data_IF_746387725822
#
_entry.id   IF_746387725822
#
_cell.length_a   1.000
_cell.length_b   1.000
_cell.length_c   1.000
_cell.angle_alpha   90.00
_cell.angle_beta   90.00
_cell.angle_gamma   90.00
#
_symmetry.space_group_name_H-M   'P 1'
#
loop_
_entity.id
_entity.type
_entity.pdbx_description
1 polymer ?
#
# COMPACT_ATOMS: atom_id res chain seq x y z
N UNK A 1 -19.89 42.26 -28.46
CA UNK A 1 -19.36 41.52 -28.68
C UNK A 1 -18.11 41.04 -27.66
N UNK A 2 -17.92 40.97 -27.23
CA UNK A 2 -18.15 40.43 -25.83
C UNK A 2 -17.32 38.79 -25.83
N UNK A 3 -15.86 38.90 -25.01
CA UNK A 3 -15.65 37.95 -24.30
C UNK A 3 -15.04 36.83 -24.57
N UNK A 4 -15.51 36.01 -26.03
CA UNK A 4 -15.86 35.16 -26.38
C UNK A 4 -14.88 34.49 -27.05
N UNK A 5 -13.70 35.71 -27.55
CA UNK A 5 -12.56 35.53 -28.56
C UNK A 5 -11.08 35.44 -27.91
N UNK A 6 -11.61 35.95 -27.01
CA UNK A 6 -10.07 34.93 -25.77
C UNK A 6 -9.95 34.28 -25.28
N UNK A 7 -11.47 33.39 -25.10
CA UNK A 7 -11.61 32.10 -24.52
C UNK A 7 -12.05 30.86 -25.90
N UNK A 8 -11.46 31.44 -27.22
CA UNK A 8 -11.10 30.09 -28.02
C UNK A 8 -9.75 29.41 -27.83
N UNK A 9 -9.77 28.33 -26.65
CA UNK A 9 -8.56 27.26 -26.79
C UNK A 9 -8.54 26.75 -28.52
N UNK A 10 -7.82 27.15 -29.42
CA UNK A 10 -7.36 26.85 -30.66
C UNK A 10 -7.30 25.24 -30.76
N UNK A 11 -8.01 24.41 -30.13
CA UNK A 11 -8.01 22.72 -29.44
C UNK A 11 -6.46 22.47 -28.85
N UNK A 12 -6.63 21.70 -28.56
CA UNK A 12 -5.32 20.90 -28.27
C UNK A 12 -4.39 20.74 -29.05
N UNK A 13 -3.33 21.51 -28.63
CA UNK A 13 -1.54 21.25 -29.81
C UNK A 13 -1.12 19.84 -29.75
N UNK A 14 -1.34 19.23 -31.02
CA UNK A 14 -0.24 17.77 -30.90
C UNK A 14 1.40 18.56 -31.05
N UNK A 15 2.02 18.02 -30.21
CA UNK A 15 3.47 18.03 -30.01
C UNK A 15 4.43 16.47 -30.30
N UNK A 16 5.30 16.18 -31.04
CA UNK A 16 6.02 14.86 -31.05
C UNK A 16 6.65 14.83 -29.59
N UNK A 17 7.00 15.94 -29.13
CA UNK A 17 7.59 16.05 -28.09
C UNK A 17 7.69 16.87 -26.66
N UNK A 18 7.79 16.48 -25.59
CA UNK A 18 7.42 18.03 -25.35
C UNK A 18 8.07 18.98 -24.78
N UNK A 19 7.45 20.23 -25.50
CA UNK A 19 7.98 21.69 -25.84
C UNK A 19 8.68 22.21 -24.62
N UNK A 20 9.82 23.07 -24.40
CA UNK A 20 10.35 23.64 -23.53
C UNK A 20 9.96 24.61 -23.23
N UNK A 21 9.01 25.49 -23.66
CA UNK A 21 8.40 26.79 -23.62
C UNK A 21 7.14 26.55 -23.91
N UNK A 22 6.34 27.10 -23.20
CA UNK A 22 4.38 27.53 -23.31
C UNK A 22 4.30 27.67 -24.48
N UNK A 23 3.59 26.72 -25.55
CA UNK A 23 2.75 26.88 -26.20
C UNK A 23 1.57 26.83 -26.51
N UNK A 24 0.68 25.87 -25.74
CA UNK A 24 -0.84 26.32 -25.29
C UNK A 24 -0.49 25.84 -23.95
N UNK A 25 -2.06 26.25 -23.00
CA UNK A 25 -2.46 25.55 -21.81
C UNK A 25 -2.34 24.29 -21.88
N UNK A 26 -2.78 23.63 -22.85
CA UNK A 26 -3.25 22.03 -23.09
C UNK A 26 -2.41 21.78 -23.87
N UNK A 27 -1.73 20.26 -24.11
CA UNK A 27 -1.07 19.89 -25.18
C UNK A 27 -1.38 18.27 -25.14
N UNK A 28 -1.50 17.64 -26.25
CA UNK A 28 -1.12 16.45 -26.34
C UNK A 28 0.12 15.90 -26.92
N UNK A 29 0.60 14.97 -26.29
CA UNK A 29 2.08 14.16 -26.55
C UNK A 29 1.71 12.79 -26.92
N UNK A 30 1.93 12.47 -28.17
CA UNK A 30 2.22 10.57 -28.25
C UNK A 30 2.59 9.96 -27.42
N UNK A 31 2.27 8.84 -26.68
CA UNK A 31 2.83 8.10 -25.73
C UNK A 31 2.67 8.92 -24.38
N UNK A 32 2.54 9.87 -24.21
CA UNK A 32 2.48 10.49 -22.87
C UNK A 32 0.89 10.87 -22.46
N UNK A 33 0.33 11.09 -23.45
CA UNK A 33 -1.37 11.68 -23.46
C UNK A 33 -1.41 13.40 -23.08
N UNK A 34 -2.34 13.83 -22.30
CA UNK A 34 -2.39 15.13 -21.86
C UNK A 34 -1.40 16.03 -21.02
N UNK A 35 -1.02 16.81 -21.50
CA UNK A 35 -0.26 17.25 -20.68
C UNK A 35 -0.69 18.91 -20.44
N UNK A 36 -0.45 19.39 -19.09
CA UNK A 36 -1.01 20.84 -19.06
C UNK A 36 0.61 21.46 -18.73
N UNK A 37 -0.01 22.99 -18.72
CA UNK A 37 1.21 23.90 -18.39
C UNK A 37 0.98 24.08 -16.93
N UNK A 38 2.06 24.19 -16.28
CA UNK A 38 2.21 24.35 -14.47
C UNK A 38 3.21 25.25 -14.66
N UNK A 39 3.01 26.60 -13.84
CA UNK A 39 4.19 27.38 -13.19
C UNK A 39 3.49 27.38 -11.99
N UNK A 40 4.36 26.98 -10.30
CA UNK A 40 4.48 26.81 -9.29
C UNK A 40 5.83 27.63 -8.82
N UNK A 41 5.94 28.35 -7.75
CA UNK A 41 6.81 29.09 -7.22
C UNK A 41 6.59 28.18 -5.63
N UNK A 42 7.87 28.50 -5.30
CA UNK A 42 7.96 28.14 -3.66
C UNK A 42 8.32 26.54 -3.80
N UNK A 43 8.51 25.68 -2.78
CA UNK A 43 8.55 24.42 -2.47
C UNK A 43 8.18 23.41 -3.26
N UNK A 44 8.47 22.75 -4.32
CA UNK A 44 9.04 21.86 -5.55
C UNK A 44 8.34 22.69 -6.71
N UNK A 45 9.05 23.78 -6.66
CA UNK A 45 8.59 25.12 -7.99
C UNK A 45 9.02 24.06 -9.31
N UNK A 46 8.37 24.55 -10.15
CA UNK A 46 7.90 23.68 -11.43
C UNK A 46 7.71 25.06 -12.58
N UNK A 47 8.20 24.99 -13.70
CA UNK A 47 7.78 25.41 -14.72
C UNK A 47 7.90 24.48 -16.48
N UNK A 48 6.43 24.20 -16.84
CA UNK A 48 7.08 23.24 -17.99
C UNK A 48 5.94 22.09 -17.68
N UNK A 49 5.76 21.53 -18.92
CA UNK A 49 4.30 20.87 -19.19
C UNK A 49 4.10 19.41 -18.09
N UNK A 50 3.25 19.12 -17.35
CA UNK A 50 2.87 18.25 -16.34
C UNK A 50 1.63 17.11 -17.05
N UNK A 51 1.66 15.88 -16.92
CA UNK A 51 0.66 15.23 -17.11
C UNK A 51 -0.37 15.23 -16.28
N UNK A 52 -1.73 15.56 -16.94
CA UNK A 52 -2.76 15.57 -16.04
C UNK A 52 -2.94 14.38 -14.86
N UNK A 53 -2.28 13.24 -15.26
CA UNK A 53 -2.20 11.96 -13.78
C UNK A 53 -1.06 12.17 -13.07
N UNK A 54 0.01 13.31 -13.26
CA UNK A 54 1.19 12.79 -12.81
C UNK A 54 1.13 12.66 -11.02
N UNK A 55 1.39 11.75 -11.01
CA UNK A 55 1.93 11.19 -9.71
C UNK A 55 0.53 9.77 -9.21
N UNK A 56 0.09 9.98 -9.65
CA UNK A 56 -1.22 8.86 -9.98
C UNK A 56 -0.79 7.70 -9.59
N UNK A 57 -0.99 6.49 -8.54
CA UNK A 57 -0.73 5.36 -8.56
C UNK A 57 -1.39 4.22 -10.19
N UNK A 58 -0.66 3.46 -10.79
CA UNK A 58 -0.88 2.44 -11.47
C UNK A 58 -0.70 1.37 -11.50
N UNK A 59 -1.62 0.41 -11.61
CA UNK A 59 -1.32 -1.31 -11.43
C UNK A 59 -1.21 -1.52 -12.67
N UNK A 60 0.69 -1.78 -12.78
CA UNK A 60 1.18 -1.89 -14.22
C UNK A 60 1.04 -3.53 -14.80
N UNK A 61 0.38 -3.79 -15.45
CA UNK A 61 -0.28 -5.05 -16.40
C UNK A 61 1.46 -5.55 -17.26
N UNK A 62 2.26 -4.99 -17.72
CA UNK A 62 3.49 -5.01 -18.29
C UNK A 62 4.80 -5.47 -17.40
N UNK A 63 5.64 -6.15 -18.09
CA UNK A 63 6.89 -6.30 -17.62
C UNK A 63 8.13 -5.48 -17.39
N UNK A 64 7.48 -4.21 -18.69
CA UNK A 64 8.63 -3.02 -18.43
C UNK A 64 7.58 -1.69 -18.16
N UNK A 65 7.98 -0.37 -17.13
CA UNK A 65 7.10 0.38 -17.38
C UNK A 65 6.69 1.00 -18.98
N UNK A 66 5.70 1.64 -19.13
CA UNK A 66 5.45 2.22 -20.36
C UNK A 66 5.84 3.40 -20.16
N UNK A 67 6.15 4.53 -21.33
CA UNK A 67 6.77 5.71 -21.31
C UNK A 67 6.20 7.08 -20.48
N UNK A 68 4.88 6.66 -19.90
CA UNK A 68 4.39 7.38 -18.89
C UNK A 68 4.31 6.52 -17.42
N UNK A 69 5.19 5.70 -17.29
CA UNK A 69 4.84 4.95 -15.66
C UNK A 69 6.22 5.33 -15.39
N UNK A 70 6.88 4.94 -14.01
CA UNK A 70 7.80 4.70 -13.18
C UNK A 70 7.36 3.66 -12.89
N UNK A 71 8.78 2.50 -12.00
CA UNK A 71 7.97 1.63 -11.08
C UNK A 71 8.58 2.35 -9.54
N UNK A 72 7.94 1.54 -8.64
CA UNK A 72 7.68 1.98 -7.26
C UNK A 72 8.15 0.89 -6.98
N UNK A 73 9.57 0.48 -7.03
CA UNK A 73 10.21 -0.09 -6.05
C UNK A 73 11.51 -0.01 -5.67
N UNK A 74 11.58 0.92 -5.28
CA UNK A 74 13.00 2.41 -4.25
C UNK A 74 13.80 2.45 -5.33
N UNK A 75 13.76 2.61 -6.56
CA UNK A 75 15.03 2.77 -7.66
C UNK A 75 15.36 4.82 -7.33
N UNK A 76 15.95 5.09 -8.00
CA UNK A 76 16.80 6.54 -7.87
C UNK A 76 16.18 6.79 -9.32
N UNK A 77 15.90 8.19 -9.07
CA UNK A 77 15.21 8.77 -10.48
C UNK A 77 16.09 10.17 -10.74
N UNK A 78 16.43 10.56 -11.93
CA UNK A 78 16.80 12.26 -12.09
C UNK A 78 16.18 13.50 -11.56
N UNK A 79 16.20 14.47 -10.80
CA UNK A 79 15.06 15.34 -10.26
C UNK A 79 15.60 16.64 -11.82
N UNK A 80 15.71 16.10 -13.16
CA UNK A 80 16.30 16.51 -14.41
C UNK A 80 15.23 16.11 -15.18
N UNK A 81 15.44 15.13 -15.18
CA UNK A 81 14.61 14.25 -16.32
C UNK A 81 13.25 14.15 -15.67
N UNK A 82 12.87 13.62 -14.44
CA UNK A 82 11.61 13.52 -13.63
C UNK A 82 11.24 14.90 -12.97
N UNK A 83 11.45 16.38 -13.50
CA UNK A 83 11.36 16.93 -12.67
C UNK A 83 9.76 17.51 -12.80
N UNK A 84 8.59 17.18 -13.47
CA UNK A 84 7.52 17.55 -12.96
C UNK A 84 7.21 16.35 -12.10
N UNK A 85 7.49 15.25 -11.85
CA UNK A 85 7.03 14.30 -10.85
C UNK A 85 7.92 14.72 -9.44
N UNK A 86 9.14 15.32 -9.34
CA UNK A 86 9.78 15.84 -8.30
C UNK A 86 9.38 16.67 -7.56
N UNK A 87 8.44 17.86 -8.42
CA UNK A 87 7.76 19.20 -7.95
C UNK A 87 6.39 18.53 -7.32
N UNK A 88 5.79 17.70 -8.29
CA UNK A 88 4.59 17.25 -7.60
C UNK A 88 4.65 16.29 -6.62
N UNK A 89 5.70 15.38 -6.22
CA UNK A 89 5.82 14.95 -4.77
C UNK A 89 6.36 15.92 -3.55
N UNK A 90 7.27 17.22 -3.94
CA UNK A 90 7.65 18.13 -2.88
C UNK A 90 6.10 18.98 -2.12
N UNK A 91 5.14 19.40 -3.80
CA UNK A 91 4.19 19.83 -3.42
C UNK A 91 2.92 19.38 -2.38
N UNK A 92 3.13 17.67 -2.31
CA UNK A 92 2.12 17.04 -1.49
C UNK A 92 2.81 16.49 -0.48
N UNK A 93 3.91 17.32 -0.25
CA UNK A 93 4.27 16.78 1.13
C UNK A 93 4.28 15.35 1.30
N UNK A 94 5.12 14.07 0.15
CA UNK A 94 5.55 13.03 -0.47
C UNK A 94 6.82 12.85 0.31
N UNK A 95 8.29 14.00 0.01
CA UNK A 95 8.92 14.13 -0.07
C UNK A 95 9.45 14.31 1.40
N UNK A 96 10.90 12.87 2.15
CA UNK A 96 11.34 12.93 3.10
C UNK A 96 12.44 12.65 2.74
N UNK A 97 13.96 12.97 3.92
CA UNK A 97 15.13 13.19 3.77
C UNK A 97 15.42 11.70 3.58
N UNK A 98 16.68 11.53 2.59
CA UNK A 98 17.15 10.23 2.39
C UNK A 98 17.18 8.89 3.65
N UNK A 99 17.80 9.98 4.73
CA UNK A 99 17.51 8.51 6.47
C UNK A 99 15.79 8.43 6.84
N UNK A 100 14.90 8.98 6.43
CA UNK A 100 13.58 9.06 7.05
C UNK A 100 13.58 8.22 5.90
N UNK A 101 13.82 7.37 4.67
CA UNK A 101 13.21 7.06 3.63
C UNK A 101 13.05 5.59 4.23
N UNK A 102 11.89 4.99 3.97
CA UNK A 102 11.42 3.11 4.42
C UNK A 102 10.91 2.75 3.13
N UNK A 103 11.27 1.37 3.16
CA UNK A 103 10.49 0.86 1.93
C UNK A 103 8.36 0.45 2.34
N UNK A 104 7.74 0.07 1.90
CA UNK A 104 6.34 0.27 2.34
C UNK A 104 5.55 1.11 2.29
N UNK A 105 6.20 2.41 2.59
CA UNK A 105 5.96 3.80 2.91
C UNK A 105 5.74 4.62 1.04
N UNK A 106 4.48 5.27 1.12
CA UNK A 106 4.29 6.32 -0.16
C UNK A 106 5.28 7.58 -0.10
N UNK A 107 6.55 7.52 0.39
CA UNK A 107 7.47 8.39 0.36
C UNK A 107 8.42 8.48 -0.63
N UNK A 108 8.70 9.46 -1.47
CA UNK A 108 10.11 9.66 -2.30
C UNK A 108 11.26 10.31 -1.36
N UNK A 109 12.68 9.92 -1.81
CA UNK A 109 13.63 10.51 -0.57
C UNK A 109 14.51 11.25 -1.30
N UNK A 110 14.62 12.54 -0.70
CA UNK A 110 15.69 13.36 -1.20
C UNK A 110 16.93 13.08 -1.02
N UNK A 111 17.94 12.54 -2.11
CA UNK A 111 19.24 11.99 -1.99
C UNK A 111 20.50 12.54 -1.91
N UNK A 112 20.29 13.61 -2.87
CA UNK A 112 21.44 14.32 -3.40
C UNK A 112 20.93 15.14 -4.69
N UNK A 113 21.62 16.17 -4.53
CA UNK A 113 21.55 17.36 -5.89
C UNK A 113 20.67 16.62 -7.04
N UNK A 114 21.21 15.70 -7.45
CA UNK A 114 20.95 15.17 -8.59
C UNK A 114 19.74 13.99 -8.36
N UNK A 115 19.86 13.44 -7.51
CA UNK A 115 18.82 12.49 -7.64
C UNK A 115 17.42 11.78 -6.22
N UNK A 116 16.73 11.98 -6.91
CA UNK A 116 15.72 11.47 -5.69
C UNK A 116 14.94 9.73 -5.73
N UNK A 117 14.74 8.83 -4.79
CA UNK A 117 14.12 8.01 -4.71
C UNK A 117 12.72 7.64 -4.71
N UNK A 118 12.34 7.22 -5.44
CA UNK A 118 11.20 6.27 -5.66
C UNK A 118 10.62 6.02 -4.47
N UNK A 119 9.22 5.60 -4.06
CA UNK A 119 8.87 4.64 -3.22
C UNK A 119 8.64 3.59 -3.38
N UNK A 120 8.61 2.30 -2.37
CA UNK A 120 8.89 0.82 -2.54
C UNK A 120 7.58 0.47 -2.07
N UNK A 121 6.96 0.04 -3.26
CA UNK A 121 5.56 -0.67 -2.72
C UNK A 121 5.28 -1.67 -3.17
N UNK A 122 6.20 -2.60 -3.28
CA UNK A 122 6.42 -4.31 -2.96
C UNK A 122 5.41 -5.12 -1.86
N UNK A 123 4.88 -5.44 -1.87
CA UNK A 123 4.49 -6.54 -1.03
C UNK A 123 3.70 -6.10 -0.29
N UNK A 124 2.80 -4.83 -0.23
CA UNK A 124 1.93 -3.94 0.18
C UNK A 124 0.64 -3.94 -0.77
N UNK A 125 -0.79 -4.26 0.13
CA UNK A 125 -2.08 -3.49 -0.26
C UNK A 125 -2.16 -2.01 -0.52
N UNK A 126 -3.33 -2.01 -1.36
CA UNK A 126 -3.48 0.23 -0.91
C UNK A 126 -4.87 -0.10 -0.29
N UNK A 127 -5.08 0.80 0.57
CA UNK A 127 -5.85 1.17 1.36
C UNK A 127 -6.06 3.15 1.67
N UNK A 128 -7.55 3.14 1.49
CA UNK A 128 -7.38 4.75 1.30
C UNK A 128 -7.57 5.26 3.19
N UNK A 129 -6.98 6.86 3.06
CA UNK A 129 -6.62 7.00 4.55
C UNK A 129 -7.83 7.17 5.09
N UNK A 130 -8.27 7.45 6.38
CA UNK A 130 -9.16 7.31 7.14
C UNK A 130 -8.91 7.12 8.77
N UNK A 131 -9.70 6.81 9.75
CA UNK A 131 -9.80 6.63 11.08
C UNK A 131 -9.02 4.77 11.26
N UNK A 132 -8.15 4.66 12.02
CA UNK A 132 -8.23 3.33 12.74
C UNK A 132 -8.77 3.00 13.61
N UNK A 133 -9.91 2.04 13.76
CA UNK A 133 -10.70 1.71 14.11
C UNK A 133 -10.19 1.09 15.63
N UNK A 134 -9.22 0.99 15.37
CA UNK A 134 -8.26 -0.01 16.60
C UNK A 134 -7.68 1.33 17.69
N UNK A 135 -7.72 1.99 17.69
CA UNK A 135 -6.65 3.41 18.06
C UNK A 135 -6.79 4.82 17.71
N UNK A 136 -8.19 4.68 17.17
CA UNK A 136 -8.65 6.00 16.93
C UNK A 136 -8.03 7.01 16.01
N UNK A 137 -7.24 6.73 15.52
CA UNK A 137 -5.65 7.70 15.30
C UNK A 137 -6.13 7.51 13.73
N UNK A 138 -6.24 9.24 13.27
CA UNK A 138 -6.18 9.35 12.00
C UNK A 138 -4.47 8.49 10.70
N UNK A 139 -5.06 8.50 9.96
CA UNK A 139 -3.95 7.20 9.12
C UNK A 139 -4.04 8.38 7.99
N UNK A 140 -2.33 8.72 7.81
CA UNK A 140 -1.92 9.90 7.18
C UNK A 140 -1.78 8.85 5.62
N UNK A 141 -1.72 10.33 4.77
CA UNK A 141 -1.75 9.54 3.37
C UNK A 141 0.21 8.75 3.46
N UNK A 142 0.08 7.79 2.60
CA UNK A 142 1.53 7.22 2.44
C UNK A 142 1.97 6.50 3.31
N UNK A 143 1.38 6.36 4.60
CA UNK A 143 1.80 5.63 5.84
C UNK A 143 1.51 4.04 5.58
N UNK A 144 2.57 3.48 6.40
CA UNK A 144 2.32 1.82 6.34
C UNK A 144 1.48 1.14 7.18
N UNK A 145 1.19 0.54 7.29
CA UNK A 145 0.42 -0.72 8.28
C UNK A 145 0.88 -2.20 7.88
N UNK A 146 1.29 -2.69 9.05
CA UNK A 146 1.54 -3.82 9.37
C UNK A 146 -0.24 -4.97 8.96
N UNK A 147 -0.12 -6.18 8.62
CA UNK A 147 -0.72 -6.74 8.50
C UNK A 147 -1.73 -7.17 9.53
N UNK A 148 -2.95 -7.20 10.40
CA UNK A 148 -3.81 -7.92 11.42
C UNK A 148 -5.11 -8.51 10.86
N UNK A 149 -5.10 -9.87 12.05
CA UNK A 149 -5.84 -10.52 12.11
C UNK A 149 -6.99 -10.25 12.76
N UNK A 150 -8.31 -10.41 12.64
CA UNK A 150 -9.54 -10.49 13.74
C UNK A 150 -9.03 -11.08 14.76
N UNK A 151 -9.55 -11.02 15.75
CA UNK A 151 -9.57 -12.26 16.66
C UNK A 151 -10.23 -13.27 16.55
N UNK A 152 -9.57 -14.18 17.10
CA UNK A 152 -9.67 -16.07 16.91
C UNK A 152 -10.68 -16.46 18.05
N UNK A 153 -11.08 -16.66 18.36
CA UNK A 153 -11.72 -17.58 19.34
C UNK A 153 -12.21 -19.14 19.70
N UNK A 154 -12.11 -19.30 20.94
CA UNK A 154 -12.58 -20.28 20.84
C UNK A 154 -12.79 -21.11 22.62
N UNK A 155 -13.19 -21.77 22.95
CA UNK A 155 -13.77 -21.96 24.54
C UNK A 155 -13.18 -23.38 24.67
N UNK A 156 -12.71 -24.27 25.76
CA UNK A 156 -12.49 -25.32 26.65
C UNK A 156 -13.45 -25.49 27.73
N UNK A 157 -13.47 -26.62 28.40
CA UNK A 157 -14.95 -26.49 29.52
C UNK A 157 -13.65 -27.70 30.48
N UNK A 158 -13.81 -27.11 31.38
CA UNK A 158 -13.50 -28.21 32.31
C UNK A 158 -14.20 -28.95 32.84
N UNK A 159 -13.61 -30.16 33.42
CA UNK A 159 -14.27 -31.46 33.64
C UNK A 159 -15.15 -31.21 34.93
N UNK A 160 -16.37 -31.75 34.96
CA UNK A 160 -16.92 -31.44 36.57
C UNK A 160 -16.74 -32.90 37.10
N UNK A 161 -15.89 -33.83 36.86
CA UNK A 161 -15.96 -35.10 37.51
C UNK A 161 -13.99 -35.29 37.88
N UNK A 162 -13.58 -34.73 37.19
CA UNK A 162 -11.67 -34.66 37.32
C UNK A 162 -11.68 -33.22 37.70
N UNK A 163 -10.44 -33.09 38.89
CA UNK A 163 -10.33 -32.36 39.28
C UNK A 163 -9.15 -31.40 39.00
N UNK A 164 -9.71 -30.18 37.89
CA UNK A 164 -9.18 -29.25 37.20
C UNK A 164 -8.87 -28.80 35.79
N UNK A 165 -9.15 -30.23 35.26
CA UNK A 165 -8.73 -30.24 33.76
C UNK A 165 -10.06 -30.52 32.70
N UNK A 166 -9.76 -30.64 31.54
CA UNK A 166 -10.32 -30.26 30.05
C UNK A 166 -10.57 -31.96 29.83
N UNK A 167 -12.19 -32.38 29.72
CA UNK A 167 -12.55 -33.94 29.67
C UNK A 167 -12.30 -33.88 27.87
N UNK A 168 -11.69 -35.70 28.00
CA UNK A 168 -11.59 -35.92 26.44
C UNK A 168 -12.86 -36.24 26.19
N UNK A 169 -13.79 -35.53 25.31
CA UNK A 169 -15.06 -35.11 24.85
C UNK A 169 -14.88 -34.04 24.13
N UNK A 170 -15.05 -34.49 23.05
CA UNK A 170 -14.39 -33.25 21.94
C UNK A 170 -16.09 -32.21 21.85
N UNK A 171 -17.18 -32.38 22.70
CA UNK A 171 -18.14 -31.25 22.64
C UNK A 171 -17.70 -30.19 23.91
N UNK A 172 -16.51 -30.50 24.59
CA UNK A 172 -16.33 -29.89 25.31
C UNK A 172 -15.34 -28.67 24.78
N UNK A 173 -14.78 -29.01 23.48
CA UNK A 173 -14.30 -27.95 22.97
C UNK A 173 -14.59 -27.15 21.72
N UNK A 174 -14.25 -25.91 21.42
CA UNK A 174 -15.30 -25.29 20.45
C UNK A 174 -13.79 -23.87 19.73
N UNK A 175 -14.48 -23.51 18.46
CA UNK A 175 -13.57 -22.79 17.77
C UNK A 175 -12.04 -22.48 17.73
N UNK A 176 -11.30 -22.42 17.93
CA UNK A 176 -9.65 -22.70 17.77
C UNK A 176 -9.08 -23.81 18.39
N UNK A 177 -9.88 -24.18 19.26
CA UNK A 177 -9.27 -24.99 20.32
C UNK A 177 -9.86 -26.43 20.23
N UNK A 178 -8.67 -27.67 19.83
CA UNK A 178 -9.22 -28.94 19.78
C UNK A 178 -8.35 -29.69 20.89
N UNK A 179 -8.71 -31.43 20.92
CA UNK A 179 -8.65 -31.99 21.73
C UNK A 179 -7.31 -33.14 20.76
N UNK A 180 -5.97 -32.85 21.91
CA UNK A 180 -4.63 -33.36 20.67
C UNK A 180 -5.15 -34.86 21.36
N UNK A 181 -3.88 -35.59 20.81
CA UNK A 181 -3.55 -37.13 20.88
C UNK A 181 -2.93 -37.67 22.21
N UNK A 182 -3.25 -38.76 22.88
CA UNK A 182 -2.45 -39.28 23.76
C UNK A 182 -3.33 -38.75 25.12
N UNK A 183 -3.63 -39.82 25.93
CA UNK A 183 -4.23 -39.93 27.11
C UNK A 183 -3.46 -40.35 28.17
N UNK A 184 -3.11 -39.28 28.84
CA UNK A 184 -2.04 -39.24 30.34
C UNK A 184 -2.78 -39.49 31.39
N UNK A 185 -2.42 -40.66 32.44
CA UNK A 185 -3.38 -40.95 33.43
C UNK A 185 -3.09 -39.73 34.51
N UNK A 186 -4.05 -39.41 35.03
CA UNK A 186 -3.71 -38.09 36.18
C UNK A 186 -3.27 -38.67 37.12
N UNK A 187 -2.80 -37.86 38.12
CA UNK A 187 -2.14 -37.84 39.04
C UNK A 187 -2.28 -38.89 40.41
N UNK A 188 -3.71 -39.32 39.84
CA UNK A 188 -4.05 -39.57 41.09
C UNK A 188 -4.81 -41.02 40.98
N UNK A 189 -5.46 -41.87 41.39
CA UNK A 189 -6.40 -43.58 40.78
C UNK A 189 -7.81 -42.88 39.97
N UNK A 190 -8.07 -41.62 40.94
CA UNK A 190 -9.89 -41.15 40.60
C UNK A 190 -9.68 -40.02 39.48
N UNK A 191 -8.24 -39.86 38.96
CA UNK A 191 -8.17 -38.53 38.41
C UNK A 191 -8.09 -38.63 36.82
N UNK A 192 -8.78 -40.06 36.68
CA UNK A 192 -9.10 -40.04 34.90
C UNK A 192 -7.84 -39.64 33.95
N UNK A 193 -8.05 -40.03 32.63
CA UNK A 193 -7.09 -39.88 31.51
C UNK A 193 -7.67 -37.99 31.07
N UNK A 194 -6.46 -37.41 30.81
CA UNK A 194 -6.36 -36.26 30.43
C UNK A 194 -5.60 -36.39 29.31
N UNK A 195 -6.49 -35.19 28.25
CA UNK A 195 -5.90 -34.82 26.69
C UNK A 195 -5.31 -33.72 26.85
N UNK A 196 -4.42 -32.99 25.75
CA UNK A 196 -3.64 -31.79 25.82
C UNK A 196 -4.70 -31.33 25.31
N UNK A 197 -5.08 -29.69 25.46
CA UNK A 197 -6.04 -28.88 24.54
C UNK A 197 -4.87 -28.23 23.43
N UNK A 198 -4.88 -28.32 21.66
CA UNK A 198 -4.19 -27.71 21.27
C UNK A 198 -5.16 -26.47 20.89
N UNK A 199 -4.46 -25.53 20.73
CA UNK A 199 -4.67 -24.09 19.57
C UNK A 199 -4.28 -24.08 18.35
N UNK A 200 -5.40 -24.03 17.65
CA UNK A 200 -4.91 -24.41 15.61
C UNK A 200 -5.77 -23.33 15.26
N UNK A 201 -5.58 -22.19 14.88
CA UNK A 201 -6.33 -21.39 14.16
C UNK A 201 -6.77 -21.88 13.19
N UNK A 202 -6.20 -23.14 11.70
CA UNK A 202 -6.06 -23.34 10.71
C UNK A 202 -7.80 -23.98 10.76
N UNK A 203 -8.34 -24.53 12.48
CA UNK A 203 -10.16 -24.85 12.98
C UNK A 203 -11.04 -23.35 11.63
N UNK A 204 -10.97 -22.31 12.23
CA UNK A 204 -11.80 -21.60 12.07
C UNK A 204 -11.00 -20.51 11.17
N UNK A 205 -9.97 -20.84 10.22
CA UNK A 205 -9.62 -19.45 9.44
C UNK A 205 -8.62 -20.32 8.85
N UNK A 206 -7.92 -19.87 7.37
CA UNK A 206 -7.42 -20.40 6.63
C UNK A 206 -5.96 -19.78 7.08
N UNK A 207 -5.13 -20.74 7.26
CA UNK A 207 -3.40 -20.05 7.83
C UNK A 207 -2.83 -20.09 6.84
N UNK A 208 -1.58 -19.23 6.87
CA UNK A 208 0.00 -19.40 5.98
C UNK A 208 1.19 -18.54 7.01
N UNK A 209 2.28 -18.55 6.51
CA UNK A 209 3.44 -17.61 7.37
C UNK A 209 2.99 -16.35 7.43
N UNK A 210 2.31 -15.95 6.28
CA UNK A 210 1.84 -14.59 6.31
C UNK A 210 0.31 -14.46 5.50
N UNK A 211 -0.47 -13.52 6.77
CA UNK A 211 -1.51 -12.70 7.03
C UNK A 211 -1.86 -12.22 5.44
N UNK A 212 -2.42 -12.49 4.36
CA UNK A 212 -3.09 -11.96 3.24
C UNK A 212 -4.83 -12.76 2.77
N UNK A 213 -5.25 -11.87 1.96
CA UNK A 213 -6.26 -12.20 1.35
C UNK A 213 -5.59 -12.96 -0.10
N UNK A 214 -6.79 -13.47 -0.63
CA UNK A 214 -6.13 -13.92 -2.02
C UNK A 214 -6.04 -13.10 -2.79
N UNK A 215 -4.90 -12.90 -3.75
CA UNK A 215 -4.83 -11.56 -4.34
C UNK A 215 -3.58 -11.87 -5.66
N UNK A 216 -3.33 -10.84 -6.55
CA UNK A 216 -2.44 -11.75 -7.92
C UNK A 216 -2.12 -9.92 -7.89
N UNK A 217 -0.81 -10.09 -8.34
CA UNK A 217 0.47 -9.35 -8.32
C UNK A 217 0.34 -8.30 -9.45
N UNK A 218 0.42 -7.64 -9.30
CA UNK A 218 0.58 -6.28 -10.16
C UNK A 218 2.13 -5.41 -10.05
N UNK A 219 2.61 -4.79 -11.00
CA UNK A 219 3.55 -3.78 -10.87
C UNK A 219 3.08 -2.82 -9.92
N UNK A 220 3.95 -2.15 -9.01
CA UNK A 220 3.43 -1.09 -8.62
C UNK A 220 4.05 0.66 -9.52
N UNK A 221 3.04 1.35 -9.73
CA UNK A 221 3.51 2.14 -11.00
C UNK A 221 3.10 3.43 -10.37
N UNK A 222 3.71 4.79 -10.55
CA UNK A 222 3.37 6.21 -10.74
C UNK A 222 3.48 7.04 -12.32
N UNK A 223 2.15 7.28 -12.46
CA UNK A 223 2.43 7.85 -13.56
C UNK A 223 3.17 9.55 -13.39
N UNK A 224 4.08 9.50 -14.72
CA UNK A 224 4.91 10.26 -14.74
C UNK A 224 4.90 11.63 -15.53
#
# INVERSE_FOLDING_TARGET
>A
MSALADSVITGPMFFQAIPAEKAAALIFVPGLGWLEWVEVTGAGAFKGYRTLRCGALEFGTTTVPRSYEADLVGGLASKTAQASLWAWAQQNGHVVAAAAWTAKEFKFADVDDTYFRLPDLRNVGTRFTGTNADTAGVRGIGSFQADALQNITGSFKRSASSGGLVENNPATVTGAFGLGSGATPGPSADSGSYVPVIFDASRVARTATETRHANTAFAPRIHI
#
